data_IF_876557379331
#
_entry.id   IF_876557379331
#
_cell.length_a   1.000
_cell.length_b   1.000
_cell.length_c   1.000
_cell.angle_alpha   90.00
_cell.angle_beta   90.00
_cell.angle_gamma   90.00
#
_symmetry.space_group_name_H-M   'P 1'
#
loop_
_entity.id
_entity.type
_entity.pdbx_description
1 polymer ?
#
# COMPACT_ATOMS: atom_id res chain seq x y z
N UNK A 1 -13.09 -42.73 16.52
CA UNK A 1 -13.81 -42.22 15.47
C UNK A 1 -13.28 -40.88 15.15
N UNK A 2 -12.81 -40.75 13.73
CA UNK A 2 -12.07 -39.80 13.04
C UNK A 2 -13.92 -38.58 12.71
N UNK A 3 -13.79 -37.57 13.49
CA UNK A 3 -14.89 -36.84 13.33
C UNK A 3 -15.10 -36.16 11.98
N UNK A 4 -16.20 -36.73 11.31
CA UNK A 4 -16.40 -35.78 9.42
C UNK A 4 -16.13 -34.94 9.85
N UNK A 5 -15.41 -34.35 9.01
CA UNK A 5 -14.61 -33.10 8.76
C UNK A 5 -16.04 -32.43 8.16
N UNK A 6 -16.84 -31.45 8.99
CA UNK A 6 -17.96 -30.65 8.55
C UNK A 6 -17.62 -30.03 7.53
N UNK A 7 -18.27 -29.91 6.84
CA UNK A 7 -17.77 -29.60 4.94
C UNK A 7 -17.93 -27.93 5.79
N UNK A 8 -16.54 -27.29 5.33
CA UNK A 8 -16.48 -26.13 5.18
C UNK A 8 -17.69 -25.31 4.27
N UNK A 9 -17.89 -24.41 5.72
CA UNK A 9 -19.40 -23.69 4.51
C UNK A 9 -19.28 -22.43 4.04
N UNK A 10 -20.05 -23.18 3.33
CA UNK A 10 -19.85 -22.11 1.79
C UNK A 10 -20.57 -20.35 1.97
N UNK A 11 -20.38 -19.30 1.94
CA UNK A 11 -21.35 -18.02 1.77
C UNK A 11 -20.71 -16.74 2.05
N UNK A 12 -21.12 -15.52 1.94
CA UNK A 12 -20.71 -14.51 2.07
C UNK A 12 -20.81 -14.01 3.42
N UNK A 13 -19.43 -13.47 3.59
CA UNK A 13 -19.39 -12.70 5.19
C UNK A 13 -20.31 -11.58 4.87
N UNK A 14 -21.20 -11.11 5.87
CA UNK A 14 -21.59 -9.83 6.13
C UNK A 14 -21.67 -9.25 7.35
N UNK A 15 -20.82 -7.94 6.84
CA UNK A 15 -20.35 -7.00 8.37
C UNK A 15 -21.83 -6.31 8.58
N UNK A 16 -22.45 -6.68 10.52
CA UNK A 16 -23.59 -6.05 10.79
C UNK A 16 -23.06 -5.44 12.11
N UNK A 17 -22.97 -3.90 12.23
CA UNK A 17 -22.07 -3.14 12.79
C UNK A 17 -20.91 -3.86 13.16
N UNK A 18 -20.23 -4.47 14.66
CA UNK A 18 -19.31 -4.82 14.84
C UNK A 18 -18.97 -6.49 14.66
N UNK A 19 -20.07 -6.98 14.04
CA UNK A 19 -19.40 -8.36 14.18
C UNK A 19 -19.75 -8.90 12.88
N UNK A 20 -19.14 -10.12 12.54
CA UNK A 20 -19.21 -10.43 10.97
C UNK A 20 -20.39 -11.97 11.08
N UNK A 21 -20.73 -12.07 10.44
CA UNK A 21 -21.74 -12.97 9.94
C UNK A 21 -21.89 -13.81 9.30
N UNK A 22 -21.98 -14.94 9.17
CA UNK A 22 -22.05 -15.98 7.58
C UNK A 22 -23.12 -16.91 8.04
N UNK A 23 -23.96 -16.67 7.06
CA UNK A 23 -25.62 -17.81 6.99
C UNK A 23 -25.87 -17.14 8.50
N UNK A 24 -26.09 -15.81 8.58
CA UNK A 24 -26.97 -15.42 9.82
C UNK A 24 -26.15 -15.57 11.13
N UNK A 25 -25.44 -15.80 11.28
CA UNK A 25 -24.44 -16.66 12.33
C UNK A 25 -23.26 -15.29 12.59
N UNK A 26 -22.85 -15.17 13.81
CA UNK A 26 -21.85 -14.86 14.22
C UNK A 26 -20.43 -15.35 14.04
N UNK A 27 -19.58 -15.05 13.42
CA UNK A 27 -18.25 -16.11 13.49
C UNK A 27 -16.99 -14.69 13.96
N UNK A 28 -16.17 -15.40 13.94
CA UNK A 28 -14.34 -14.64 13.89
C UNK A 28 -13.87 -15.48 13.22
N UNK A 29 -13.12 -14.44 11.84
CA UNK A 29 -12.74 -14.74 11.10
C UNK A 29 -11.12 -14.91 11.99
N UNK A 30 -9.70 -15.72 11.41
CA UNK A 30 -8.84 -15.60 11.73
C UNK A 30 -7.79 -16.08 10.53
N UNK A 31 -6.55 -15.58 10.65
CA UNK A 31 -5.50 -16.28 9.92
C UNK A 31 -4.64 -14.88 9.59
N UNK A 32 -4.15 -14.84 8.63
CA UNK A 32 -2.54 -13.79 8.33
C UNK A 32 -2.63 -13.04 7.02
N UNK A 33 -1.94 -12.45 7.31
CA UNK A 33 -1.91 -11.64 5.74
C UNK A 33 -0.72 -12.83 4.76
N UNK A 34 -1.24 -12.46 3.70
CA UNK A 34 -1.07 -13.50 2.65
C UNK A 34 -0.54 -12.59 1.27
N UNK A 35 0.97 -12.03 1.43
CA UNK A 35 1.29 -10.93 0.35
C UNK A 35 2.81 -10.91 -0.23
N UNK A 36 3.00 -10.29 -1.51
CA UNK A 36 3.66 -10.74 -2.13
C UNK A 36 4.51 -9.49 -2.74
N UNK A 37 5.63 -8.97 -1.94
CA UNK A 37 6.25 -7.97 -2.01
C UNK A 37 7.10 -7.46 -3.15
N UNK A 38 7.59 -8.58 -4.30
CA UNK A 38 8.30 -8.72 -5.44
C UNK A 38 7.49 -9.59 -6.42
N UNK A 39 8.36 -9.43 -7.45
CA UNK A 39 7.76 -10.86 -8.19
C UNK A 39 8.31 -11.63 -8.26
N UNK A 40 7.98 -12.86 -8.66
CA UNK A 40 6.65 -12.94 -9.40
C UNK A 40 5.21 -12.46 -8.01
N UNK A 41 4.53 -11.71 -8.62
CA UNK A 41 3.76 -11.15 -7.52
C UNK A 41 2.40 -12.82 -7.02
N UNK A 42 2.04 -13.32 -7.63
CA UNK A 42 1.56 -14.71 -7.10
C UNK A 42 2.63 -16.00 -7.10
N UNK A 43 2.48 -16.41 -5.99
CA UNK A 43 3.22 -17.99 -5.97
C UNK A 43 2.50 -18.63 -6.99
N UNK A 44 3.23 -19.95 -7.68
CA UNK A 44 2.26 -20.88 -8.34
C UNK A 44 0.92 -21.46 -7.97
N UNK A 45 0.21 -21.56 -8.58
CA UNK A 45 -1.43 -22.28 -7.68
C UNK A 45 -1.16 -23.35 -7.02
N UNK A 46 -0.28 -24.16 -7.33
CA UNK A 46 -0.30 -25.57 -6.54
C UNK A 46 0.19 -25.02 -5.32
N UNK A 47 0.79 -23.89 -4.31
CA UNK A 47 1.63 -23.89 -3.64
C UNK A 47 0.27 -22.89 -2.95
N UNK A 48 -0.23 -22.00 -3.43
CA UNK A 48 -1.65 -21.33 -2.70
C UNK A 48 -2.47 -22.80 -2.56
N UNK A 49 -2.98 -23.39 -3.69
CA UNK A 49 -3.92 -24.61 -2.71
C UNK A 49 -3.24 -25.49 -1.76
N UNK A 50 -1.84 -25.29 -1.41
CA UNK A 50 -1.65 -26.17 -0.23
C UNK A 50 -1.42 -25.16 0.69
N UNK A 51 -1.34 -24.27 0.57
CA UNK A 51 -1.25 -23.02 1.50
C UNK A 51 -2.66 -22.96 2.34
N UNK A 52 -4.12 -22.86 1.48
CA UNK A 52 -5.15 -22.67 1.74
C UNK A 52 -5.94 -23.80 2.52
N UNK A 53 -5.32 -25.11 2.05
CA UNK A 53 -5.86 -26.64 3.04
C UNK A 53 -4.98 -26.49 4.28
N UNK A 54 -3.69 -25.86 4.39
CA UNK A 54 -3.33 -25.71 5.82
C UNK A 54 -3.86 -24.95 6.85
N UNK A 55 -4.21 -23.75 6.21
CA UNK A 55 -4.58 -22.81 6.56
C UNK A 55 -6.30 -23.17 6.93
N UNK A 56 -6.95 -24.01 6.35
CA UNK A 56 -8.47 -24.41 6.72
C UNK A 56 -8.53 -25.36 7.56
N UNK A 57 -7.26 -26.45 7.42
CA UNK A 57 -7.21 -27.52 8.74
C UNK A 57 -6.66 -26.47 9.88
N UNK A 58 -5.82 -26.10 10.11
CA UNK A 58 -5.23 -25.05 11.33
C UNK A 58 -6.46 -24.28 11.95
N UNK A 59 -7.63 -24.04 11.53
CA UNK A 59 -9.08 -23.40 11.54
C UNK A 59 -9.34 -24.21 11.86
N UNK A 60 -9.54 -25.18 11.50
CA UNK A 60 -10.24 -26.34 11.86
C UNK A 60 -9.76 -27.21 13.40
N UNK A 61 -8.51 -27.32 13.63
CA UNK A 61 -7.90 -28.18 15.00
C UNK A 61 -7.61 -26.89 15.92
N UNK A 62 -8.01 -25.82 15.65
CA UNK A 62 -7.31 -24.67 16.58
C UNK A 62 -8.17 -25.00 17.94
N UNK A 63 -7.01 -24.73 18.81
CA UNK A 63 -7.39 -24.90 20.35
C UNK A 63 -7.93 -23.69 20.81
N UNK A 64 -7.91 -22.38 20.26
CA UNK A 64 -8.71 -21.41 19.88
C UNK A 64 -10.24 -21.46 19.95
N UNK A 65 -11.25 -20.89 21.49
CA UNK A 65 -12.50 -20.99 21.27
C UNK A 65 -12.83 -19.48 21.47
N UNK A 66 -13.39 -18.72 20.35
CA UNK A 66 -13.98 -17.55 20.84
C UNK A 66 -14.65 -17.32 21.50
N UNK A 67 -14.94 -16.18 22.35
CA UNK A 67 -16.35 -15.88 23.50
C UNK A 67 -17.00 -15.65 22.72
N UNK A 68 -18.35 -16.03 23.12
CA UNK A 68 -19.56 -16.13 22.38
C UNK A 68 -20.24 -14.98 22.39
N UNK A 69 -21.13 -15.30 21.06
CA UNK A 69 -22.04 -13.91 20.88
C UNK A 69 -22.97 -13.12 21.81
N UNK A 70 -23.28 -11.93 21.91
CA UNK A 70 -23.90 -11.52 22.80
C UNK A 70 -25.34 -12.22 23.14
N UNK A 71 -26.08 -12.89 22.45
CA UNK A 71 -26.81 -13.79 22.90
C UNK A 71 -26.55 -15.02 23.59
N UNK A 72 -25.31 -15.16 23.78
CA UNK A 72 -24.76 -16.30 24.73
C UNK A 72 -24.61 -17.51 23.08
N UNK A 73 -24.13 -17.57 22.18
CA UNK A 73 -24.67 -18.69 20.95
C UNK A 73 -23.04 -18.74 20.93
N UNK A 74 -22.35 -20.14 20.48
CA UNK A 74 -20.95 -20.17 20.11
C UNK A 74 -20.65 -19.55 18.65
N UNK A 75 -19.64 -18.86 18.34
CA UNK A 75 -19.32 -18.39 17.57
C UNK A 75 -18.07 -19.08 16.89
N UNK A 76 -18.27 -19.46 15.53
CA UNK A 76 -17.92 -20.60 14.99
C UNK A 76 -16.52 -19.25 14.13
N UNK A 77 -15.03 -20.14 14.48
CA UNK A 77 -14.02 -20.07 13.77
C UNK A 77 -13.82 -20.01 11.87
N UNK A 78 -13.59 -18.58 11.34
CA UNK A 78 -13.68 -19.06 10.04
C UNK A 78 -12.18 -18.51 9.78
N UNK A 79 -11.43 -19.73 8.42
CA UNK A 79 -10.53 -19.02 7.91
C UNK A 79 -10.29 -18.08 7.13
N UNK A 80 -9.60 -16.95 7.06
CA UNK A 80 -9.06 -15.87 6.19
C UNK A 80 -7.78 -15.69 6.11
N UNK A 81 -7.46 -14.66 4.60
CA UNK A 81 -6.77 -14.24 4.68
C UNK A 81 -6.88 -12.86 4.19
N UNK A 82 -5.52 -11.83 4.62
CA UNK A 82 -5.73 -10.85 4.15
C UNK A 82 -4.63 -10.55 2.74
N UNK A 83 -5.03 -10.65 1.72
CA UNK A 83 -4.82 -11.16 0.58
C UNK A 83 -3.83 -9.17 -0.48
N UNK A 84 -2.77 -9.52 -0.05
CA UNK A 84 -2.22 -8.47 -0.66
C UNK A 84 -2.34 -8.18 -2.27
N UNK A 85 -2.37 -7.15 -2.93
CA UNK A 85 -2.71 -6.53 -4.12
C UNK A 85 -2.03 -5.36 -4.12
N UNK A 86 -0.87 -5.33 -5.45
CA UNK A 86 -0.09 -4.30 -5.49
C UNK A 86 -0.68 -3.19 -6.64
N UNK A 87 -0.26 -2.16 -6.65
CA UNK A 87 -1.22 -1.53 -7.70
C UNK A 87 0.26 -1.50 -9.23
N UNK A 88 1.56 -1.90 -8.85
CA UNK A 88 2.83 -2.17 -9.89
C UNK A 88 2.42 -3.52 -10.39
N UNK A 89 1.81 -4.55 -9.80
CA UNK A 89 1.22 -5.85 -10.22
C UNK A 89 0.54 -5.82 -10.93
N UNK A 90 -0.71 -5.20 -11.10
CA UNK A 90 -1.93 -4.89 -11.87
C UNK A 90 -0.90 -4.05 -13.31
N UNK A 91 -0.38 -3.03 -12.95
CA UNK A 91 0.11 -2.27 -14.42
C UNK A 91 1.62 -1.66 -14.17
N UNK A 92 2.11 -3.38 -14.32
CA UNK A 92 3.77 -3.02 -14.63
C UNK A 92 4.20 -2.56 -15.75
N UNK A 93 3.50 -2.19 -16.62
CA UNK A 93 4.17 -0.88 -17.45
C UNK A 93 2.98 0.17 -17.75
N UNK A 94 3.36 1.80 -17.61
CA UNK A 94 2.44 2.45 -18.18
C UNK A 94 1.42 1.96 -19.45
N UNK A 95 -0.07 2.04 -18.73
CA UNK A 95 -1.26 1.58 -19.71
C UNK A 95 -2.58 1.78 -19.07
N UNK A 96 -3.54 1.92 -20.22
CA UNK A 96 -4.48 2.03 -19.74
C UNK A 96 -5.42 0.52 -19.21
N UNK A 97 -4.55 -0.42 -19.19
CA UNK A 97 -5.55 -1.48 -18.39
C UNK A 97 -4.99 -2.27 -17.47
N UNK A 98 -5.61 -3.16 -17.02
CA UNK A 98 -5.19 -3.90 -16.49
C UNK A 98 -4.21 -5.11 -16.77
N UNK A 99 -2.97 -5.97 -16.43
CA UNK A 99 -2.44 -6.86 -17.22
C UNK A 99 -3.49 -7.97 -16.76
N UNK A 100 -3.68 -8.71 -17.99
CA UNK A 100 -4.98 -9.97 -17.93
C UNK A 100 -3.72 -11.14 -17.59
N UNK A 101 -2.76 -11.32 -17.69
CA UNK A 101 -1.96 -12.25 -16.77
C UNK A 101 -1.99 -12.45 -15.24
N UNK A 102 -1.65 -11.00 -14.53
CA UNK A 102 -1.74 -10.83 -13.11
C UNK A 102 -3.15 -10.94 -12.87
N UNK A 103 -4.76 -10.51 -13.62
CA UNK A 103 -5.79 -10.78 -13.23
C UNK A 103 -6.21 -12.35 -13.19
N UNK A 104 -5.52 -12.91 -14.25
CA UNK A 104 -5.96 -14.25 -14.43
C UNK A 104 -5.34 -15.08 -13.29
N UNK A 105 -4.21 -14.63 -12.54
CA UNK A 105 -3.70 -15.33 -11.39
C UNK A 105 -4.43 -14.93 -10.23
N UNK A 106 -4.55 -13.48 -9.56
CA UNK A 106 -5.83 -13.11 -9.32
C UNK A 106 -6.65 -14.13 -8.99
N UNK A 107 -7.36 -14.28 -9.57
CA UNK A 107 -8.43 -15.21 -9.90
C UNK A 107 -8.31 -16.66 -9.43
N UNK A 108 -7.59 -17.07 -10.34
CA UNK A 108 -7.09 -18.66 -9.63
C UNK A 108 -6.54 -18.29 -7.88
N UNK A 109 -5.89 -18.01 -7.31
CA UNK A 109 -5.35 -17.64 -6.53
C UNK A 109 -7.26 -17.34 -5.14
N UNK A 110 -7.94 -16.53 -5.45
CA UNK A 110 -8.73 -16.40 -5.01
C UNK A 110 -9.94 -17.66 -5.03
N UNK A 111 -9.99 -18.15 -6.16
CA UNK A 111 -10.57 -19.52 -6.45
C UNK A 111 -9.79 -20.59 -5.81
N UNK A 112 -9.10 -20.79 -5.49
CA UNK A 112 -8.23 -21.62 -4.64
C UNK A 112 -8.46 -21.80 -3.07
N UNK A 113 -8.38 -20.28 -2.66
CA UNK A 113 -8.79 -19.79 -1.53
C UNK A 113 -10.72 -20.56 -1.20
N UNK A 114 -11.34 -19.88 -2.13
CA UNK A 114 -12.96 -20.24 -2.02
C UNK A 114 -13.20 -22.14 -2.05
N UNK A 115 -11.60 -22.64 -2.81
CA UNK A 115 -12.50 -24.04 -3.21
C UNK A 115 -11.79 -24.80 -1.50
N UNK A 116 -11.25 -24.31 -0.40
CA UNK A 116 -10.61 -24.75 0.37
C UNK A 116 -11.43 -24.03 1.71
N UNK A 117 -12.33 -23.65 1.33
CA UNK A 117 -13.16 -22.47 2.37
C UNK A 117 -12.47 -21.68 3.50
N UNK A 118 -11.32 -20.75 2.46
CA UNK A 118 -10.69 -19.95 2.75
C UNK A 118 -11.50 -18.61 2.67
N UNK A 119 -11.75 -17.54 3.57
CA UNK A 119 -12.33 -15.92 3.11
C UNK A 119 -11.06 -15.15 2.84
N UNK A 120 -11.06 -14.28 2.07
CA UNK A 120 -10.38 -13.49 1.33
C UNK A 120 -10.59 -11.86 1.73
N UNK A 121 -9.65 -10.74 2.29
CA UNK A 121 -9.66 -9.75 2.71
C UNK A 121 -8.65 -8.94 1.85
N UNK A 122 -9.61 -8.32 0.60
CA UNK A 122 -8.02 -7.83 0.13
C UNK A 122 -7.43 -6.55 0.39
N UNK A 123 -6.03 -6.61 0.48
CA UNK A 123 -5.38 -5.74 0.76
C UNK A 123 -4.57 -4.55 -0.54
N UNK A 124 -4.98 -3.37 -0.83
CA UNK A 124 -4.29 -2.72 -1.96
C UNK A 124 -3.28 -2.39 -1.08
N UNK A 125 -2.12 -3.09 -1.16
CA UNK A 125 -0.62 -3.25 -0.38
C UNK A 125 0.44 -2.49 -1.13
N UNK A 126 1.16 -1.55 -0.32
CA UNK A 126 1.91 -0.81 -0.40
C UNK A 126 3.23 -0.75 1.24
N UNK A 127 4.37 -0.53 0.28
CA UNK A 127 5.51 -0.12 1.66
C UNK A 127 6.45 0.36 1.38
N UNK A 128 6.45 2.04 1.69
CA UNK A 128 7.81 2.64 0.83
C UNK A 128 7.09 3.61 -0.33
N UNK A 129 6.06 3.38 -0.66
CA UNK A 129 5.86 3.49 -2.09
C UNK A 129 5.92 3.00 -3.35
N UNK A 130 7.22 2.72 -3.65
CA UNK A 130 7.61 2.09 -5.06
C UNK A 130 9.19 1.35 -4.85
N UNK A 131 9.27 0.20 -5.88
CA UNK A 131 10.81 -0.61 -5.94
C UNK A 131 11.75 0.24 -5.95
N UNK A 132 11.52 1.77 -6.54
CA UNK A 132 12.42 2.69 -7.21
C UNK A 132 13.25 3.45 -6.00
N UNK A 133 12.59 3.05 -4.70
CA UNK A 133 12.58 3.90 -3.30
C UNK A 133 13.09 2.81 -2.33
N UNK A 134 13.14 1.78 -2.72
CA UNK A 134 13.62 0.76 -1.61
C UNK A 134 11.75 -0.45 -1.27
N UNK A 135 10.89 0.21 -1.52
CA UNK A 135 9.44 -0.19 -1.25
C UNK A 135 9.01 -1.42 -2.06
N UNK A 136 7.56 -1.03 -2.39
CA UNK A 136 6.74 -1.74 -3.17
C UNK A 136 4.99 -1.05 -3.03
N UNK A 137 4.43 -0.92 -4.12
CA UNK A 137 3.30 -0.73 -4.37
C UNK A 137 2.61 -0.05 -5.86
N UNK A 138 3.31 1.45 -5.52
CA UNK A 138 3.22 2.16 -6.44
C UNK A 138 3.56 1.79 -7.89
N UNK A 139 4.08 1.78 -8.98
CA UNK A 139 4.55 1.28 -10.29
C UNK A 139 5.77 2.37 -10.56
N UNK A 140 6.96 1.78 -10.13
CA UNK A 140 8.35 2.78 -10.99
C UNK A 140 8.13 3.66 -11.95
N UNK A 141 7.03 3.62 -12.85
CA UNK A 141 6.82 4.52 -13.82
C UNK A 141 5.68 5.67 -13.58
N UNK A 142 4.85 5.14 -12.42
CA UNK A 142 4.34 6.82 -11.54
C UNK A 142 5.40 7.52 -11.30
N UNK A 143 6.36 7.02 -10.31
CA UNK A 143 7.67 7.39 -9.60
C UNK A 143 8.39 8.39 -10.97
N UNK A 144 8.55 7.54 -12.12
CA UNK A 144 9.58 8.04 -12.99
C UNK A 144 9.37 9.37 -13.80
N UNK A 145 7.78 9.15 -14.48
CA UNK A 145 6.67 9.97 -14.75
C UNK A 145 6.90 11.73 -13.67
N UNK A 146 6.57 11.34 -12.43
CA UNK A 146 6.82 12.38 -11.45
C UNK A 146 8.37 13.52 -11.37
N UNK A 147 9.10 12.41 -11.69
CA UNK A 147 10.37 13.12 -11.62
C UNK A 147 10.76 13.52 -13.61
N UNK A 148 10.23 13.18 -14.25
CA UNK A 148 10.12 13.69 -15.52
C UNK A 148 9.97 15.17 -15.48
N UNK A 149 8.36 15.48 -14.72
CA UNK A 149 7.92 16.72 -14.83
C UNK A 149 7.98 17.84 -13.72
N UNK A 150 9.07 16.97 -12.99
CA UNK A 150 10.20 18.00 -11.83
C UNK A 150 10.52 19.12 -12.44
N UNK A 151 10.57 20.35 -11.76
CA UNK A 151 11.03 21.34 -12.87
C UNK A 151 10.57 22.18 -13.39
N UNK A 152 9.36 22.38 -13.81
CA UNK A 152 9.12 23.29 -14.23
C UNK A 152 7.85 24.14 -13.64
N UNK A 153 8.40 24.87 -12.94
CA UNK A 153 7.53 26.58 -12.09
C UNK A 153 6.30 26.10 -11.29
N UNK A 154 5.42 25.04 -11.03
CA UNK A 154 4.09 24.84 -10.79
C UNK A 154 4.75 23.79 -9.06
N UNK A 155 5.60 23.17 -9.26
CA UNK A 155 5.79 22.64 -7.68
C UNK A 155 6.76 23.37 -6.76
N UNK A 156 5.97 23.96 -6.06
CA UNK A 156 6.09 24.82 -4.55
C UNK A 156 7.90 25.18 -4.45
N UNK A 157 8.27 26.38 -4.64
CA UNK A 157 9.54 26.62 -4.20
C UNK A 157 8.88 27.81 -2.96
N UNK A 158 9.70 26.01 -1.67
CA UNK A 158 9.28 26.70 -0.69
C UNK A 158 10.23 27.40 0.05
N UNK A 159 11.39 28.29 -0.73
CA UNK A 159 12.19 28.54 -0.04
C UNK A 159 11.58 29.72 0.79
N UNK A 160 11.38 29.82 2.04
CA UNK A 160 11.37 31.18 2.98
C UNK A 160 11.57 33.07 2.47
N UNK A 161 12.18 32.85 1.24
CA UNK A 161 12.56 34.03 0.27
C UNK A 161 11.13 34.34 -0.76
N UNK A 162 10.31 33.18 -1.09
CA UNK A 162 8.77 33.67 -1.65
C UNK A 162 8.31 34.55 -0.74
N UNK A 163 8.01 35.16 0.37
CA UNK A 163 7.19 35.96 0.61
C UNK A 163 8.28 37.33 0.66
N UNK A 164 8.78 37.70 0.00
CA UNK A 164 9.67 38.74 0.15
C UNK A 164 9.45 38.89 -1.67
N UNK A 165 8.98 39.84 -2.11
CA UNK A 165 8.79 40.54 -3.36
C UNK A 165 10.31 40.51 -4.00
N UNK A 166 11.70 40.40 -3.44
CA UNK A 166 13.27 40.57 -3.72
C UNK A 166 14.10 39.22 -3.50
N UNK A 167 13.02 37.87 -4.30
CA UNK A 167 14.04 36.95 -4.47
C UNK A 167 15.20 37.09 -5.10
N UNK A 168 16.07 38.41 -5.46
CA UNK A 168 16.95 38.65 -6.18
C UNK A 168 18.33 37.90 -6.17
N UNK A 169 18.49 36.62 -5.51
CA UNK A 169 19.36 36.23 -5.38
C UNK A 169 19.42 34.56 -5.96
N UNK A 170 20.52 33.80 -6.77
CA UNK A 170 20.76 32.71 -7.28
C UNK A 170 20.41 31.50 -6.38
N UNK A 171 19.73 31.70 -5.14
CA UNK A 171 19.37 30.57 -3.85
C UNK A 171 18.57 30.01 -4.33
N UNK A 172 18.78 28.80 -5.30
CA UNK A 172 18.82 27.56 -4.34
C UNK A 172 18.63 26.39 -5.78
N UNK A 173 19.84 26.60 -6.42
CA UNK A 173 20.27 25.41 -7.82
C UNK A 173 19.25 23.85 -7.25
N UNK A 174 19.63 23.34 -5.95
CA UNK A 174 19.56 22.28 -5.46
C UNK A 174 18.26 21.89 -4.96
N UNK A 175 17.58 23.38 -4.66
CA UNK A 175 16.21 22.84 -4.31
C UNK A 175 14.67 22.73 -5.63
N UNK A 176 15.73 22.83 -6.99
CA UNK A 176 15.02 22.93 -7.80
C UNK A 176 14.90 21.05 -8.18
N UNK A 177 15.80 20.22 -7.71
CA UNK A 177 15.87 18.74 -7.72
C UNK A 177 14.66 18.11 -7.08
N UNK A 178 13.53 18.34 -6.69
CA UNK A 178 12.79 17.40 -6.37
C UNK A 178 12.55 15.88 -6.54
N UNK A 179 13.10 14.87 -5.78
CA UNK A 179 13.29 13.55 -5.82
C UNK A 179 12.29 12.86 -5.82
N UNK A 180 11.29 12.20 -6.41
CA UNK A 180 10.61 10.65 -6.86
C UNK A 180 11.34 9.58 -6.60
N UNK A 181 12.42 9.56 -7.23
CA UNK A 181 13.01 8.10 -7.38
C UNK A 181 14.18 7.71 -6.65
N UNK A 182 15.05 6.61 -7.05
CA UNK A 182 16.46 6.92 -6.78
C UNK A 182 16.88 5.99 -8.49
N UNK A 183 17.82 7.29 -8.09
CA UNK A 183 18.86 6.98 -9.57
C UNK A 183 20.03 7.54 -9.11
N UNK A 184 20.97 7.74 -9.94
CA UNK A 184 22.51 8.00 -9.67
C UNK A 184 22.24 9.27 -9.29
N UNK A 185 21.61 10.32 -10.31
CA UNK A 185 21.82 11.95 -10.37
C UNK A 185 20.36 11.91 -8.90
N UNK A 186 19.88 11.34 -8.57
CA UNK A 186 19.10 11.32 -7.85
C UNK A 186 18.80 9.89 -6.47
N UNK A 187 20.18 9.83 -5.96
CA UNK A 187 20.23 9.41 -4.55
C UNK A 187 19.75 8.23 -4.16
N UNK A 188 19.62 7.53 -3.25
CA UNK A 188 18.60 7.99 -2.01
C UNK A 188 18.94 8.44 -0.80
N UNK A 189 18.09 9.56 -0.24
CA UNK A 189 18.88 10.10 0.52
C UNK A 189 17.28 10.37 1.88
N UNK A 190 18.29 10.71 3.29
CA UNK A 190 17.14 10.46 4.06
C UNK A 190 16.47 12.15 3.75
N UNK A 191 15.39 12.40 4.34
CA UNK A 191 14.30 13.65 4.11
C UNK A 191 15.77 14.78 4.82
N UNK A 192 15.02 15.98 4.63
CA UNK A 192 16.38 17.01 4.94
C UNK A 192 16.27 17.28 6.93
N UNK A 193 16.36 15.86 7.55
CA UNK A 193 16.57 16.47 8.82
C UNK A 193 17.99 17.06 8.83
N UNK A 194 18.46 17.52 10.58
CA UNK A 194 19.24 17.95 11.11
C UNK A 194 20.19 16.36 11.02
N UNK A 195 21.65 16.27 10.91
CA UNK A 195 22.38 15.23 10.77
C UNK A 195 22.08 14.67 12.26
N UNK A 196 22.49 15.31 13.38
CA UNK A 196 22.03 15.02 14.81
C UNK A 196 20.94 14.49 15.21
N UNK A 197 20.02 14.11 14.28
CA UNK A 197 18.52 13.96 14.74
C UNK A 197 18.85 12.76 13.89
N UNK A 198 19.41 12.93 12.39
CA UNK A 198 19.34 11.67 11.71
C UNK A 198 20.15 9.95 12.25
N UNK A 199 21.65 10.86 12.90
CA UNK A 199 22.29 9.74 13.76
C UNK A 199 21.41 9.36 14.67
N UNK A 200 20.92 10.05 15.92
CA UNK A 200 20.32 9.81 16.54
C UNK A 200 18.91 8.61 16.51
N UNK A 201 18.34 8.57 15.53
CA UNK A 201 17.36 7.88 15.13
C UNK A 201 18.00 6.86 14.11
N UNK A 202 19.20 6.86 13.30
CA UNK A 202 20.02 5.57 12.83
C UNK A 202 19.37 5.92 11.22
N UNK A 203 18.77 7.11 10.74
CA UNK A 203 18.04 7.50 9.42
C UNK A 203 19.08 7.76 8.00
N UNK A 204 20.00 7.27 8.45
CA UNK A 204 21.42 7.33 7.55
C UNK A 204 21.08 6.03 6.41
N UNK A 205 20.97 6.13 5.30
CA UNK A 205 21.02 5.66 3.98
C UNK A 205 22.31 5.33 3.69
N UNK A 206 22.56 3.91 3.98
CA UNK A 206 23.63 2.53 3.92
C UNK A 206 23.99 2.63 2.48
N UNK A 207 25.20 1.97 2.39
CA UNK A 207 25.55 1.24 0.73
C UNK A 207 26.67 0.63 1.32
N UNK A 208 27.07 -0.78 -0.15
CA UNK A 208 27.62 -1.37 -0.12
C UNK A 208 29.33 -0.49 -0.15
N UNK A 209 30.22 -0.96 0.74
CA UNK A 209 31.31 -0.29 0.54
C UNK A 209 31.77 -0.53 -0.54
N UNK A 210 33.14 -0.06 -1.62
CA UNK A 210 33.28 0.46 -2.79
C UNK A 210 32.21 0.35 -4.16
N UNK A 211 31.30 -0.18 -4.04
CA UNK A 211 30.50 0.80 -5.03
C UNK A 211 30.43 2.12 -5.73
N UNK A 212 31.04 1.78 -6.87
CA UNK A 212 31.12 3.18 -7.70
C UNK A 212 29.91 4.24 -7.67
N UNK A 213 28.44 3.31 -8.35
CA UNK A 213 26.98 3.86 -8.33
C UNK A 213 26.36 2.57 -7.78
N UNK A 214 26.11 2.49 -6.62
CA UNK A 214 25.15 1.76 -5.77
C UNK A 214 23.74 1.93 -6.28
N UNK A 215 23.46 2.90 -7.52
CA UNK A 215 21.78 2.71 -7.91
C UNK A 215 22.13 2.36 -9.40
N UNK A 216 22.97 2.55 -10.24
CA UNK A 216 22.40 2.22 -11.59
C UNK A 216 22.22 1.13 -11.75
N UNK A 217 22.55 0.25 -11.27
CA UNK A 217 22.28 -0.90 -11.05
C UNK A 217 20.60 -1.09 -10.72
N UNK A 218 19.36 -1.58 -11.97
CA UNK A 218 18.14 -1.40 -11.33
C UNK A 218 17.50 -0.21 -11.92
N UNK A 219 18.18 1.21 -11.95
CA UNK A 219 17.54 2.06 -12.10
C UNK A 219 17.01 2.54 -13.27
N UNK A 220 16.19 3.46 -13.50
CA UNK A 220 15.26 3.97 -14.59
C UNK A 220 16.48 4.78 -15.94
N UNK A 221 17.68 5.04 -15.54
CA UNK A 221 18.69 5.66 -16.40
C UNK A 221 19.79 5.02 -16.71
N UNK A 222 19.56 3.30 -16.26
CA UNK A 222 20.07 2.59 -17.28
C UNK A 222 19.25 1.39 -18.43
N UNK A 223 19.28 1.73 -19.65
CA UNK A 223 19.08 1.22 -20.56
C UNK A 223 18.93 -0.08 -20.55
N UNK A 224 19.64 -1.11 -19.41
CA UNK A 224 19.18 -2.20 -19.84
C UNK A 224 18.67 -2.83 -18.34
N UNK A 225 18.36 -1.88 -17.15
CA UNK A 225 18.06 -2.14 -15.97
C UNK A 225 16.88 -2.44 -15.80
N UNK A 226 16.17 -3.28 -14.90
CA UNK A 226 14.46 -3.51 -14.39
C UNK A 226 14.53 -2.96 -12.98
N UNK A 227 13.88 -1.68 -13.21
CA UNK A 227 13.44 -0.91 -11.78
C UNK A 227 12.49 -1.66 -11.07
N UNK A 228 11.62 -2.66 -11.61
CA UNK A 228 10.73 -3.22 -10.92
C UNK A 228 11.68 -4.57 -9.60
N UNK A 229 12.71 -4.54 -9.99
CA UNK A 229 13.62 -5.40 -9.05
C UNK A 229 14.15 -4.53 -8.49
N UNK A 230 14.81 -2.99 -8.43
CA UNK A 230 15.24 -2.12 -7.61
C UNK A 230 15.47 -3.23 -5.93
N UNK A 231 13.99 -2.88 -5.56
CA UNK A 231 13.98 -3.23 -3.77
C UNK A 231 14.56 -4.74 -3.47
N UNK A 232 14.49 -5.65 -4.40
CA UNK A 232 14.86 -7.21 -4.04
C UNK A 232 15.91 -7.36 -4.40
N UNK A 233 16.75 -6.71 -5.93
CA UNK A 233 17.72 -7.03 -6.73
C UNK A 233 19.03 -6.32 -6.09
N UNK A 234 18.78 -5.00 -6.22
CA UNK A 234 19.94 -3.88 -5.48
C UNK A 234 20.26 -4.21 -3.98
N UNK A 235 21.42 -4.56 -4.36
CA UNK A 235 22.17 -4.95 -2.64
C UNK A 235 22.23 -3.64 -1.44
N UNK A 236 22.75 -2.64 -2.03
CA UNK A 236 22.74 -1.21 -1.55
C UNK A 236 21.14 -0.59 -1.23
N UNK A 237 20.37 -0.75 -1.93
CA UNK A 237 19.47 -0.78 -1.02
C UNK A 237 18.25 -1.73 -0.21
N UNK A 238 18.92 -2.95 -0.67
CA UNK A 238 18.19 -3.55 0.84
C UNK A 238 18.79 -4.06 2.07
N UNK A 239 19.66 -3.06 2.02
CA UNK A 239 20.54 -2.66 3.23
C UNK A 239 19.47 -1.42 4.09
N UNK A 240 18.47 -1.04 3.16
CA UNK A 240 18.11 -0.02 3.76
C UNK A 240 16.52 -0.22 3.89
N UNK A 241 16.29 -1.70 3.29
CA UNK A 241 14.61 -2.09 3.41
C UNK A 241 13.95 -3.20 4.55
N UNK A 242 15.35 -3.89 5.25
CA UNK A 242 15.27 -4.87 6.17
C UNK A 242 14.36 -4.21 7.55
N UNK A 243 13.75 -5.26 8.42
CA UNK A 243 12.93 -4.77 9.11
C UNK A 243 13.13 -3.81 10.41
N UNK A 244 14.88 -4.42 10.67
CA UNK A 244 15.54 -3.34 11.35
C UNK A 244 15.65 -2.04 11.27
N UNK A 245 15.56 -1.37 9.89
CA UNK A 245 15.91 -0.31 8.86
C UNK A 245 14.97 0.17 8.06
N UNK A 246 13.62 0.02 8.51
CA UNK A 246 12.51 0.29 8.01
C UNK A 246 12.43 1.94 7.77
N UNK A 247 12.00 2.30 8.94
CA UNK A 247 12.75 3.76 9.33
C UNK A 247 13.10 4.71 8.04
N UNK A 248 14.68 4.28 7.92
CA UNK A 248 15.35 5.10 7.01
C UNK A 248 14.38 5.12 5.21
N UNK A 249 13.73 4.19 4.83
CA UNK A 249 12.88 4.58 3.83
C UNK A 249 11.48 5.38 4.03
N UNK A 250 10.84 5.14 5.27
CA UNK A 250 9.66 5.92 5.44
C UNK A 250 10.22 7.24 5.31
N UNK A 251 11.69 7.63 6.14
CA UNK A 251 11.68 8.89 6.23
C UNK A 251 12.23 9.34 4.87
N UNK A 252 12.79 8.50 3.83
CA UNK A 252 13.57 8.96 2.77
C UNK A 252 12.77 10.11 1.85
N UNK A 253 13.57 11.41 1.10
CA UNK A 253 12.86 12.47 0.22
C UNK A 253 12.18 11.93 -0.57
N UNK A 254 12.72 10.91 -1.56
CA UNK A 254 11.69 10.16 -2.25
C UNK A 254 10.49 9.72 -2.11
N UNK A 255 9.87 9.13 -0.71
CA UNK A 255 9.06 8.70 -0.59
C UNK A 255 8.24 9.64 0.21
N UNK A 256 8.88 11.01 0.97
CA UNK A 256 8.40 12.22 1.47
C UNK A 256 7.86 12.94 0.26
N UNK A 257 8.50 13.04 -0.77
CA UNK A 257 7.80 13.85 -2.00
C UNK A 257 6.71 13.13 -3.06
N UNK A 258 7.10 12.24 -3.37
CA UNK A 258 5.91 10.99 -3.85
C UNK A 258 4.23 11.38 -3.18
N UNK A 259 4.46 10.65 -1.74
CA UNK A 259 2.93 10.54 -1.00
C UNK A 259 1.86 11.51 -0.99
N UNK A 260 2.34 13.23 -0.58
CA UNK A 260 1.56 14.39 -1.07
C UNK A 260 1.28 14.52 -2.37
N UNK A 261 1.68 14.08 -3.45
CA UNK A 261 1.55 14.24 -4.79
C UNK A 261 0.27 12.88 -5.34
N UNK A 262 0.88 11.31 -4.83
CA UNK A 262 -0.02 10.82 -4.83
C UNK A 262 -1.49 10.75 -3.80
N UNK A 263 -1.57 11.73 -2.72
CA UNK A 263 -2.91 11.69 -2.19
C UNK A 263 -3.82 12.82 -2.64
N UNK A 264 -2.34 13.74 -3.70
CA UNK A 264 -3.44 14.97 -4.18
C UNK A 264 -3.95 14.67 -5.78
N UNK A 265 -3.24 13.37 -6.06
CA UNK A 265 -3.67 13.10 -7.53
C UNK A 265 -5.76 13.12 -7.79
N UNK A 266 -6.07 12.91 -6.70
CA UNK A 266 -7.58 13.15 -7.33
C UNK A 266 -8.09 14.19 -8.19
N UNK A 267 -7.77 15.37 -7.82
CA UNK A 267 -7.47 16.86 -7.76
C UNK A 267 -6.81 17.28 -8.78
N UNK A 268 -5.28 17.06 -9.21
CA UNK A 268 -4.34 17.89 -9.81
C UNK A 268 -4.17 17.22 -11.14
N UNK A 269 -2.77 17.68 -12.06
CA UNK A 269 -2.42 17.10 -13.22
C UNK A 269 -2.07 15.66 -12.97
N UNK A 270 -1.95 14.48 -11.97
CA UNK A 270 -1.69 13.55 -11.41
C UNK A 270 -2.45 12.47 -11.75
N UNK A 271 -4.07 12.94 -11.65
CA UNK A 271 -5.23 11.88 -12.00
C UNK A 271 -4.98 11.01 -12.42
N UNK A 272 -4.83 11.30 -14.14
CA UNK A 272 -4.85 10.50 -15.27
C UNK A 272 -3.49 9.17 -15.10
N UNK A 273 -2.33 10.00 -13.97
CA UNK A 273 -1.15 8.94 -14.14
C UNK A 273 -1.44 7.98 -13.20
N UNK A 274 -1.99 8.38 -11.81
CA UNK A 274 -1.99 7.22 -11.10
C UNK A 274 -3.62 7.11 -10.14
N UNK A 275 -4.61 8.13 -10.02
CA UNK A 275 -5.76 7.19 -9.56
C UNK A 275 -6.71 7.12 -10.63
N UNK A 276 -6.40 7.22 -11.75
CA UNK A 276 -7.47 6.46 -12.67
C UNK A 276 -7.26 4.92 -12.86
N UNK A 277 -5.86 4.56 -12.89
CA UNK A 277 -5.28 3.45 -12.79
C UNK A 277 -5.71 2.75 -11.44
N UNK A 278 -5.59 3.37 -10.49
CA UNK A 278 -5.67 2.83 -8.55
C UNK A 278 -7.55 3.04 -9.36
N UNK A 279 -7.93 3.58 -9.43
CA UNK A 279 -9.66 3.56 -9.48
C UNK A 279 -9.91 2.09 -10.40
N UNK A 280 -9.47 2.05 -11.03
CA UNK A 280 -9.66 0.58 -12.22
C UNK A 280 -9.07 -0.31 -11.70
N UNK A 281 -8.16 -0.70 -10.69
CA UNK A 281 -8.09 -1.68 -9.60
C UNK A 281 -9.46 -2.03 -9.04
N UNK A 282 -9.25 -0.52 -7.97
CA UNK A 282 -10.55 -0.86 -7.02
C UNK A 282 -11.34 -1.78 -7.64
N UNK A 283 -12.14 -0.90 -8.79
CA UNK A 283 -13.50 -1.37 -9.37
C UNK A 283 -13.22 -3.09 -9.85
N UNK A 284 -11.81 -3.28 -10.00
CA UNK A 284 -11.35 -4.61 -10.77
C UNK A 284 -11.67 -5.77 -9.44
N UNK A 285 -11.03 -5.10 -8.35
CA UNK A 285 -11.42 -5.89 -7.22
C UNK A 285 -12.91 -5.94 -6.34
N UNK A 286 -13.35 -5.19 -6.83
CA UNK A 286 -15.14 -4.74 -6.35
C UNK A 286 -15.71 -5.60 -7.39
N UNK A 287 -15.39 -5.79 -8.77
CA UNK A 287 -15.80 -7.00 -9.31
C UNK A 287 -15.78 -8.08 -9.31
N UNK A 288 -14.09 -8.43 -9.15
CA UNK A 288 -13.97 -9.74 -7.81
C UNK A 288 -14.82 -10.52 -7.00
N UNK A 289 -15.16 -9.70 -5.77
CA UNK A 289 -15.62 -9.87 -4.67
C UNK A 289 -17.55 -9.92 -5.51
N UNK A 290 -17.99 -9.35 -6.35
CA UNK A 290 -19.41 -9.98 -7.01
C UNK A 290 -19.00 -11.27 -7.48
N UNK A 291 -18.35 -11.58 -7.85
CA UNK A 291 -18.25 -13.10 -8.39
C UNK A 291 -17.96 -13.98 -7.45
N UNK A 292 -16.77 -13.68 -6.29
CA UNK A 292 -16.73 -14.77 -5.46
C UNK A 292 -17.60 -14.69 -3.91
N UNK A 293 -18.14 -15.16 -3.48
CA UNK A 293 -18.77 -15.46 -2.47
C UNK A 293 -17.75 -15.06 -0.70
N UNK A 294 -16.37 -15.64 -1.22
CA UNK A 294 -15.61 -15.95 0.01
C UNK A 294 -14.64 -14.84 -0.04
N UNK A 295 -14.65 -13.66 -0.57
CA UNK A 295 -14.35 -12.56 -0.41
C UNK A 295 -15.04 -10.88 0.36
N UNK A 296 -14.42 -10.67 1.17
CA UNK A 296 -14.99 -10.06 2.47
C UNK A 296 -14.87 -8.46 1.93
N UNK A 297 -14.44 -8.05 1.76
CA UNK A 297 -13.97 -6.92 1.52
C UNK A 297 -13.01 -6.25 1.08
N UNK A 298 -12.82 -5.17 0.06
CA UNK A 298 -11.76 -4.28 -0.26
C UNK A 298 -10.85 -3.45 0.57
N UNK A 299 -9.53 -3.31 1.26
CA UNK A 299 -8.95 -2.33 2.11
C UNK A 299 -8.16 -1.19 1.02
N UNK A 300 -8.68 -0.01 0.56
CA UNK A 300 -8.10 0.85 0.10
C UNK A 300 -6.21 0.90 0.02
N UNK A 301 -5.80 0.75 1.07
CA UNK A 301 -4.77 0.99 0.75
C UNK A 301 -3.67 0.90 2.77
N UNK A 302 -3.03 -0.07 2.43
CA UNK A 302 -2.18 -0.91 3.53
C UNK A 302 -1.54 0.75 4.17
N UNK A 303 -1.48 0.43 5.25
CA UNK A 303 -0.28 1.63 6.18
C UNK A 303 -0.10 3.14 5.26
N UNK A 304 -0.87 3.84 5.28
CA UNK A 304 -0.99 4.77 3.95
C UNK A 304 0.54 5.80 4.56
N UNK A 305 1.47 5.79 4.13
CA UNK A 305 2.86 6.62 4.53
C UNK A 305 2.89 8.33 4.66
N UNK A 306 2.98 8.54 5.93
CA UNK A 306 3.04 9.84 6.21
C UNK A 306 4.11 10.53 4.74
N UNK A 307 3.59 11.50 4.24
CA UNK A 307 4.44 12.30 3.17
C UNK A 307 5.04 13.65 3.79
N UNK A 308 5.85 14.35 3.04
CA UNK A 308 5.46 16.19 3.44
C UNK A 308 6.98 16.62 4.36
N UNK A 309 7.39 15.32 4.90
CA UNK A 309 8.76 15.86 5.52
C UNK A 309 10.05 16.83 4.92
N UNK A 310 10.75 17.61 5.10
CA UNK A 310 10.60 18.10 6.50
C UNK A 310 9.42 19.48 6.83
N UNK A 311 8.47 19.46 5.36
CA UNK A 311 7.35 21.11 5.98
C UNK A 311 6.55 20.36 7.14
N UNK A 312 6.65 20.71 8.08
CA UNK A 312 5.95 20.46 9.09
C UNK A 312 4.18 20.72 9.25
N UNK A 313 4.13 21.75 7.92
CA UNK A 313 2.69 21.86 8.12
C UNK A 313 2.29 20.90 6.86
N UNK A 314 2.53 20.63 5.98
CA UNK A 314 2.99 19.69 5.19
C UNK A 314 2.36 18.31 6.10
N UNK A 315 3.14 18.02 7.04
CA UNK A 315 3.51 16.94 7.61
C UNK A 315 2.28 16.93 8.50
N UNK A 316 1.64 18.33 9.21
CA UNK A 316 0.45 18.33 10.52
C UNK A 316 -0.71 17.87 9.53
N UNK A 317 -1.03 18.40 8.30
CA UNK A 317 -1.71 18.04 7.29
C UNK A 317 -2.11 17.00 6.42
N UNK A 318 -1.14 15.92 6.58
CA UNK A 318 -0.90 14.82 5.63
C UNK A 318 -2.10 14.14 5.99
N UNK A 319 -2.15 13.72 7.12
CA UNK A 319 -3.59 13.11 7.72
C UNK A 319 -5.33 13.77 6.67
N UNK A 320 -5.35 14.32 6.45
CA UNK A 320 -6.00 15.24 6.03
C UNK A 320 -6.18 14.93 4.20
N UNK A 321 -5.27 15.06 3.92
CA UNK A 321 -5.02 14.37 2.58
C UNK A 321 -4.94 12.93 2.12
N UNK A 322 -4.65 12.34 3.13
CA UNK A 322 -4.51 10.90 3.11
C UNK A 322 -6.65 10.29 2.96
N UNK A 323 -7.26 10.61 4.03
CA UNK A 323 -8.70 10.84 4.47
C UNK A 323 -9.14 11.76 2.89
N UNK A 324 -8.70 13.24 2.49
CA UNK A 324 -9.49 12.97 1.47
C UNK A 324 -9.06 12.31 0.07
N UNK A 325 -8.19 11.56 0.17
CA UNK A 325 -8.06 10.56 -1.04
C UNK A 325 -8.62 8.89 -1.47
N UNK A 326 -8.98 9.14 -0.05
CA UNK A 326 -9.93 8.00 0.52
C UNK A 326 -11.27 8.48 0.46
N UNK A 327 -11.71 9.74 0.27
CA UNK A 327 -12.92 10.23 0.31
C UNK A 327 -12.95 10.06 -1.09
N UNK A 328 -12.36 10.75 -1.98
CA UNK A 328 -12.54 10.67 -3.35
C UNK A 328 -12.72 9.50 -4.16
N UNK A 329 -11.74 8.39 -3.46
CA UNK A 329 -12.07 7.18 -4.18
C UNK A 329 -13.74 6.75 -4.03
N UNK A 330 -13.90 6.82 -2.23
CA UNK A 330 -15.37 6.49 -1.98
C UNK A 330 -16.45 6.97 -3.10
N UNK A 331 -16.15 8.67 -3.30
CA UNK A 331 -17.29 9.11 -4.02
C UNK A 331 -17.05 8.34 -5.47
N UNK A 332 -16.17 8.14 -6.12
CA UNK A 332 -16.05 7.77 -7.53
C UNK A 332 -16.75 6.61 -7.13
N UNK A 333 -16.48 5.26 -6.53
CA UNK A 333 -17.11 4.43 -6.00
C UNK A 333 -18.86 4.60 -6.15
N UNK A 334 -19.39 5.02 -5.05
CA UNK A 334 -20.81 5.79 -4.77
C UNK A 334 -21.46 5.97 -5.95
N UNK A 335 -20.81 6.55 -7.21
CA UNK A 335 -21.41 6.73 -8.60
C UNK A 335 -21.67 5.85 -9.41
N UNK A 336 -21.26 4.54 -9.21
CA UNK A 336 -21.73 3.17 -9.81
C UNK A 336 -22.77 2.37 -8.85
N UNK A 337 -23.82 2.43 -8.72
CA UNK A 337 -24.79 1.68 -7.72
C UNK A 337 -25.27 0.67 -7.61
N UNK A 338 -23.97 -0.24 -8.23
CA UNK A 338 -23.63 -1.77 -8.76
C UNK A 338 -22.72 -2.37 -7.47
N UNK A 339 -21.91 -1.22 -7.45
CA UNK A 339 -20.40 -1.73 -6.48
C UNK A 339 -21.41 -2.05 -5.22
N UNK A 340 -21.64 -3.26 -4.34
CA UNK A 340 -22.16 -2.96 -3.12
C UNK A 340 -20.64 -3.86 -2.09
N UNK A 341 -19.62 -3.44 -2.25
CA UNK A 341 -18.24 -4.63 -2.01
C UNK A 341 -18.45 -3.49 -0.96
N UNK A 342 -17.89 -4.15 0.46
CA UNK A 342 -17.60 -3.35 1.69
C UNK A 342 -16.07 -2.88 1.45
N UNK A 343 -16.29 -1.94 1.99
CA UNK A 343 -14.60 -1.10 1.92
C UNK A 343 -13.78 -0.95 2.87
N UNK A 344 -13.14 -1.51 3.11
CA UNK A 344 -12.66 -0.72 4.52
C UNK A 344 -11.17 0.05 4.29
N UNK A 345 -10.92 0.74 5.27
CA UNK A 345 -9.96 1.83 5.68
C UNK A 345 -8.98 1.72 6.45
N UNK A 346 -7.90 2.11 6.17
CA UNK A 346 -6.91 1.57 7.25
C UNK A 346 -6.38 3.07 7.31
N UNK A 347 -6.38 3.10 8.94
CA UNK A 347 -6.12 4.39 9.47
C UNK A 347 -4.71 4.29 10.65
N UNK A 348 -3.72 4.11 9.63
CA UNK A 348 -2.46 4.14 11.06
C UNK A 348 -2.82 5.13 12.45
N UNK A 349 -3.02 4.19 13.31
CA UNK A 349 -3.15 5.37 14.81
C UNK A 349 -4.64 5.86 14.98
N UNK A 350 -5.69 5.21 14.52
CA UNK A 350 -7.05 5.23 14.83
C UNK A 350 -7.19 6.74 14.64
N UNK A 351 -8.23 7.50 14.19
CA UNK A 351 -9.05 8.70 14.46
C UNK A 351 -10.80 8.80 14.74
N UNK A 352 -11.01 7.40 15.17
CA UNK A 352 -12.33 7.22 15.26
C UNK A 352 -12.41 7.35 17.17
N UNK A 353 -13.98 8.37 17.07
CA UNK A 353 -14.18 8.66 18.44
C UNK A 353 -13.53 7.71 19.59
N UNK A 354 -13.01 8.19 20.40
CA UNK A 354 -12.38 7.34 21.44
C UNK A 354 -10.74 7.31 21.63
N UNK A 355 -9.46 7.06 20.48
CA UNK A 355 -8.64 6.24 20.55
C UNK A 355 -7.31 7.30 20.30
N UNK A 356 -7.62 8.11 19.64
CA UNK A 356 -6.21 9.46 19.84
C UNK A 356 -6.57 10.74 19.58
N UNK A 357 -6.07 11.80 20.96
CA UNK A 357 -6.56 13.36 20.58
C UNK A 357 -5.07 13.58 20.04
N UNK A 358 -4.47 13.42 19.59
CA UNK A 358 -3.02 13.60 18.81
C UNK A 358 -3.30 13.70 17.40
N UNK A 359 -3.96 13.03 17.26
CA UNK A 359 -4.66 12.79 15.28
C UNK A 359 -5.62 14.10 15.41
N UNK A 360 -6.54 14.09 16.45
CA UNK A 360 -7.88 15.05 16.47
C UNK A 360 -6.78 16.20 16.30
N UNK A 361 -6.10 16.37 16.35
CA UNK A 361 -5.28 17.84 16.33
C UNK A 361 -4.91 18.29 14.62
N UNK A 362 -4.29 17.15 14.88
CA UNK A 362 -3.68 17.17 12.96
C UNK A 362 -4.63 17.23 12.27
N UNK A 363 -6.16 16.50 12.08
CA UNK A 363 -7.37 16.24 11.31
C UNK A 363 -7.73 17.86 11.75
N UNK A 364 -8.23 18.64 12.35
CA UNK A 364 -8.53 20.20 12.72
C UNK A 364 -7.90 21.11 11.91
N UNK A 365 -6.44 21.23 11.89
CA UNK A 365 -5.87 21.81 11.33
C UNK A 365 -5.57 21.52 9.33
#
# INVERSE_FOLDING_TARGET
MASEATPLRKGRVVIDGEVFKLDGKEIVLMGGNYVFKAQPWFPPLQVVEADAKSMAQGASEMAYTPPPAADGSPRAVVPCVRLGVVVAAAFPKNGAAIDPTWAAALDATVGAFARAGVHVFFDLHQDAGATTNGGEGLPWWVTADLQERAGCCLEQCCCCCCFSSSCWSSCCPESCLTSYITTPSHPLRPCCLPNCIMQRFGLEITTYDGDPDPWLPFSVDDKGANPDFMNAGNASMRQNNADGTWSRLITSQQLQNVMPRIYASPENGDRALFFEPYMMLVRHLCGVWEKYENVIAVELMNEPPLGGLPNLCSTATIWRQILSFQGHVLAELSKDPRIKTPIAIDNFASTVPGESWAISLLACA
#
